data_IF_611068558341
#
_entry.id   IF_611068558341
#
_cell.length_a   1.000
_cell.length_b   1.000
_cell.length_c   1.000
_cell.angle_alpha   90.00
_cell.angle_beta   90.00
_cell.angle_gamma   90.00
#
_symmetry.space_group_name_H-M   'P 1'
#
loop_
_entity.id
_entity.type
_entity.pdbx_description
1 polymer ?
#
# COMPACT_ATOMS: atom_id res chain seq x y z
N UNK A 1 -1.42 9.12 9.18
CA UNK A 1 -0.87 9.26 10.60
C UNK A 1 0.48 9.52 10.71
N UNK A 2 1.28 9.64 12.16
CA UNK A 2 2.87 9.32 12.59
C UNK A 2 3.41 8.25 12.55
N UNK A 3 4.44 7.76 12.18
CA UNK A 3 4.87 6.87 12.06
C UNK A 3 5.86 6.34 13.33
N UNK A 4 5.90 5.58 14.17
CA UNK A 4 6.68 5.36 15.36
C UNK A 4 7.13 4.16 15.54
N UNK A 5 8.16 3.42 16.20
CA UNK A 5 8.00 2.58 17.17
C UNK A 5 8.11 3.17 18.24
N UNK A 6 6.76 1.81 19.29
CA UNK A 6 7.12 2.16 20.72
C UNK A 6 7.58 0.99 21.24
N UNK A 7 8.32 0.13 21.25
CA UNK A 7 9.20 -1.55 22.25
C UNK A 7 10.41 -0.79 22.53
N UNK A 8 11.08 -2.05 23.37
CA UNK A 8 12.07 -2.10 23.92
C UNK A 8 13.12 -2.46 22.34
N UNK A 9 13.17 -1.96 22.13
CA UNK A 9 14.21 -2.11 20.70
C UNK A 9 15.76 -2.31 21.11
N UNK A 10 16.32 -2.10 21.98
CA UNK A 10 17.02 -3.08 22.65
C UNK A 10 17.38 -4.27 23.15
N UNK A 11 16.05 -4.86 23.13
CA UNK A 11 15.99 -6.42 23.46
C UNK A 11 15.53 -7.38 21.60
N UNK A 12 15.42 -6.61 20.51
CA UNK A 12 15.37 -7.14 19.64
C UNK A 12 16.24 -7.79 18.88
N UNK A 13 15.91 -9.23 18.45
CA UNK A 13 17.01 -9.83 17.57
C UNK A 13 17.70 -9.46 15.76
N UNK A 14 18.69 -9.41 15.79
CA UNK A 14 18.96 -8.78 14.40
C UNK A 14 17.88 -9.05 12.99
N UNK A 15 17.20 -9.84 12.98
CA UNK A 15 16.11 -10.26 11.89
C UNK A 15 15.62 -9.66 12.22
N UNK A 16 14.94 -9.03 13.64
CA UNK A 16 13.81 -7.67 13.68
C UNK A 16 14.35 -6.65 13.53
N UNK A 17 15.31 -6.18 13.84
CA UNK A 17 16.11 -4.89 14.09
C UNK A 17 16.06 -4.54 12.14
N UNK A 18 16.93 -5.85 11.43
CA UNK A 18 16.73 -5.59 9.92
C UNK A 18 15.16 -5.27 9.30
N UNK A 19 14.32 -5.99 9.36
CA UNK A 19 12.96 -5.92 9.10
C UNK A 19 12.80 -4.18 9.57
N UNK A 20 12.86 -4.04 10.50
CA UNK A 20 12.78 -2.37 11.19
C UNK A 20 13.46 -1.47 10.57
N UNK A 21 14.40 -1.17 9.71
CA UNK A 21 15.42 -0.72 9.25
C UNK A 21 14.50 -0.50 7.50
N UNK A 22 14.26 -1.39 7.17
CA UNK A 22 13.62 -1.62 6.00
C UNK A 22 12.31 -0.98 6.22
N UNK A 23 11.69 -1.35 7.37
CA UNK A 23 10.11 -0.87 7.12
C UNK A 23 10.43 0.79 7.41
N UNK A 24 11.37 0.93 8.15
CA UNK A 24 11.75 3.16 8.62
C UNK A 24 11.85 3.44 6.73
N UNK A 25 12.94 2.90 6.24
CA UNK A 25 13.53 3.19 4.94
C UNK A 25 11.99 3.59 3.71
N UNK A 26 11.35 2.79 3.83
CA UNK A 26 10.63 2.40 3.53
C UNK A 26 9.04 3.46 3.21
N UNK A 27 8.95 4.00 4.51
CA UNK A 27 8.19 4.67 5.39
C UNK A 27 8.61 6.29 4.85
N UNK A 28 10.14 6.83 5.47
CA UNK A 28 10.88 7.98 4.56
C UNK A 28 10.35 7.97 3.02
N UNK A 29 10.51 7.04 2.37
CA UNK A 29 10.38 6.91 0.75
C UNK A 29 8.53 7.61 0.60
N UNK A 30 7.81 6.62 1.58
CA UNK A 30 6.24 7.11 1.24
C UNK A 30 5.70 8.22 1.74
N UNK A 31 6.39 8.56 2.58
CA UNK A 31 5.79 9.71 3.94
C UNK A 31 5.59 11.23 2.76
N UNK A 32 6.30 11.24 1.71
CA UNK A 32 6.11 12.68 1.23
C UNK A 32 5.34 12.43 -0.21
N UNK A 33 4.57 11.29 -0.35
CA UNK A 33 3.08 10.96 -1.04
C UNK A 33 2.33 11.09 0.04
N UNK A 34 2.43 10.86 1.29
CA UNK A 34 1.30 10.50 1.80
C UNK A 34 0.77 12.49 2.81
N UNK A 35 1.70 13.06 2.71
CA UNK A 35 1.60 14.54 3.63
C UNK A 35 0.52 15.11 3.55
N UNK A 36 0.42 15.01 1.88
CA UNK A 36 -0.72 16.09 1.43
C UNK A 36 -1.60 15.71 0.45
N UNK A 37 -1.71 14.09 0.40
CA UNK A 37 -2.34 13.38 -0.23
C UNK A 37 -4.16 13.59 -0.30
N UNK A 38 -4.85 12.96 -1.15
CA UNK A 38 -6.07 12.84 -0.97
C UNK A 38 -6.05 11.27 -0.54
N UNK A 39 -7.08 10.85 -0.18
CA UNK A 39 -7.25 9.86 0.97
C UNK A 39 -8.52 9.31 0.41
N UNK A 40 -8.22 8.04 -0.31
CA UNK A 40 -9.32 6.90 -0.62
C UNK A 40 -9.46 5.88 -0.03
N UNK A 41 -10.18 5.25 1.01
CA UNK A 41 -10.71 3.79 1.34
C UNK A 41 -11.48 3.22 0.28
N UNK A 42 -10.59 2.34 -0.07
CA UNK A 42 -11.00 1.06 -1.12
C UNK A 42 -11.75 -0.21 -0.33
N UNK A 43 -11.78 0.10 0.74
CA UNK A 43 -12.38 -1.33 1.66
C UNK A 43 -13.27 -0.40 2.54
N UNK A 44 -15.01 -0.85 3.32
CA UNK A 44 -15.04 -0.83 4.68
C UNK A 44 -13.86 -0.49 5.68
N UNK A 45 -14.05 0.25 6.48
CA UNK A 45 -13.20 0.65 7.66
C UNK A 45 -13.63 -0.99 8.69
N UNK A 46 -12.25 -2.02 8.75
CA UNK A 46 -12.58 -2.97 9.83
C UNK A 46 -13.22 -3.15 11.31
N UNK A 47 -13.94 -3.74 11.87
CA UNK A 47 -13.97 -4.27 12.62
C UNK A 47 -12.86 -4.35 13.71
N UNK A 48 -13.15 -3.27 15.14
CA UNK A 48 -12.06 -3.08 16.10
C UNK A 48 -11.58 -3.97 16.99
N UNK A 49 -12.51 -4.99 17.07
CA UNK A 49 -12.78 -6.38 17.98
C UNK A 49 -11.88 -7.33 16.84
N UNK A 50 -12.51 -7.76 16.16
CA UNK A 50 -12.59 -9.06 15.60
C UNK A 50 -12.23 -8.50 13.81
N UNK A 51 -11.63 -7.70 13.69
CA UNK A 51 -10.50 -7.15 12.00
C UNK A 51 -11.00 -8.54 10.95
N UNK A 52 -11.51 -8.82 10.18
CA UNK A 52 -11.77 -9.40 9.19
C UNK A 52 -11.49 -9.65 7.68
N UNK A 53 -11.13 -10.34 7.20
CA UNK A 53 -11.10 -9.57 5.57
C UNK A 53 -10.03 -9.05 4.97
N UNK A 54 -10.30 -7.79 3.81
CA UNK A 54 -9.67 -7.04 3.52
C UNK A 54 -9.41 -5.57 4.35
N UNK A 55 -8.42 -5.06 4.38
CA UNK A 55 -8.41 -3.49 4.58
C UNK A 55 -7.48 -2.80 3.73
N UNK A 56 -8.10 -1.74 2.54
CA UNK A 56 -7.22 -1.27 1.67
C UNK A 56 -7.67 0.52 1.67
N UNK A 57 -6.11 0.94 1.60
CA UNK A 57 -6.66 2.86 1.45
C UNK A 57 -5.55 3.34 0.81
N UNK A 58 -5.87 3.97 0.02
CA UNK A 58 -5.27 5.10 -1.25
C UNK A 58 -4.58 6.37 -0.82
N UNK A 59 -3.35 6.93 -0.74
CA UNK A 59 -2.95 7.86 -0.83
C UNK A 59 -3.01 8.58 -2.13
N UNK A 60 -3.50 9.81 -2.90
CA UNK A 60 -3.04 9.99 -4.51
C UNK A 60 -1.76 11.36 -3.50
N UNK A 61 -0.93 11.48 -4.30
CA UNK A 61 -0.39 12.80 -4.35
C UNK A 61 -0.96 14.08 -5.65
N UNK A 62 -0.63 15.15 -5.12
CA UNK A 62 -1.45 16.23 -6.00
C UNK A 62 -0.97 15.72 -7.38
N UNK A 63 -2.05 16.19 -8.42
CA UNK A 63 -1.52 16.07 -9.70
C UNK A 63 -1.40 14.47 -10.36
N UNK A 64 -2.15 13.65 -9.15
CA UNK A 64 -2.18 12.45 -9.86
C UNK A 64 -0.15 11.51 -10.37
N UNK A 65 0.58 12.39 -9.84
CA UNK A 65 1.78 11.90 -10.61
C UNK A 65 2.66 10.75 -9.92
N UNK A 66 1.75 10.22 -8.42
CA UNK A 66 2.35 9.18 -7.36
C UNK A 66 0.99 8.96 -6.77
N UNK A 67 1.52 7.57 -6.28
CA UNK A 67 0.52 6.93 -5.31
C UNK A 67 0.74 6.08 -4.53
N UNK A 68 0.20 6.01 -3.59
CA UNK A 68 0.77 4.27 -2.44
C UNK A 68 -0.52 3.83 -2.18
N UNK A 69 -1.39 2.56 -2.37
CA UNK A 69 -2.18 1.61 -1.84
C UNK A 69 -1.19 1.34 -0.54
N UNK A 70 -2.18 0.98 0.09
CA UNK A 70 -1.61 -0.14 1.36
C UNK A 70 -3.05 -0.87 1.80
N UNK A 71 -2.35 -2.25 1.73
CA UNK A 71 -2.98 -3.10 1.88
C UNK A 71 -2.73 -4.21 3.06
N UNK A 72 -3.64 -4.79 3.70
CA UNK A 72 -3.67 -5.36 4.32
C UNK A 72 -5.01 -6.73 4.53
N UNK A 73 -4.22 -8.02 4.62
CA UNK A 73 -4.94 -9.24 5.01
C UNK A 73 -4.74 -9.38 6.32
N UNK A 74 -6.32 -9.40 6.88
CA UNK A 74 -6.48 -9.95 8.27
C UNK A 74 -7.47 -11.20 8.22
N UNK A 75 -7.72 -11.37 9.43
CA UNK A 75 -7.81 -12.82 9.48
C UNK A 75 -9.29 -13.16 8.75
N UNK A 76 -8.89 -14.24 8.25
CA UNK A 76 -10.26 -15.10 7.46
C UNK A 76 -10.42 -14.44 6.10
N UNK A 77 -9.21 -13.54 5.78
CA UNK A 77 -9.02 -12.77 4.34
C UNK A 77 -9.11 -13.75 3.33
N UNK A 78 -9.57 -13.35 2.44
CA UNK A 78 -9.10 -14.28 0.71
C UNK A 78 -7.52 -14.19 0.54
N UNK A 79 -6.88 -15.14 -0.08
CA UNK A 79 -5.35 -14.85 -0.43
C UNK A 79 -5.13 -13.76 -1.12
N UNK A 80 -6.04 -13.22 -1.88
CA UNK A 80 -6.05 -12.43 -3.10
C UNK A 80 -7.04 -11.05 -3.01
N UNK A 81 -6.70 -9.84 -3.43
CA UNK A 81 -7.57 -9.25 -3.29
C UNK A 81 -6.88 -7.74 -4.83
N UNK A 82 -8.19 -7.75 -5.01
CA UNK A 82 -8.35 -6.91 -6.72
C UNK A 82 -8.29 -5.66 -6.04
N UNK A 83 -7.21 -4.52 -5.93
CA UNK A 83 -7.03 -3.14 -5.68
C UNK A 83 -7.89 -2.12 -6.45
N UNK A 84 -8.53 -1.21 -6.78
CA UNK A 84 -9.59 -0.64 -8.06
C UNK A 84 -8.85 0.85 -7.31
N UNK A 85 -7.78 1.30 -8.03
CA UNK A 85 -6.88 2.35 -7.72
C UNK A 85 -8.25 3.55 -8.10
N UNK A 86 -8.48 4.76 -7.31
CA UNK A 86 -8.65 5.88 -7.92
C UNK A 86 -8.24 6.99 -7.75
N UNK A 87 -8.75 7.91 -8.00
CA UNK A 87 -7.83 9.65 -8.65
C UNK A 87 -6.85 9.70 -9.62
N UNK A 88 -6.47 8.48 -10.13
CA UNK A 88 -5.50 8.49 -10.81
C UNK A 88 -6.09 9.14 -12.14
N UNK A 89 -4.71 9.71 -13.39
CA UNK A 89 -5.44 10.20 -14.76
C UNK A 89 -5.96 9.46 -15.47
N UNK A 90 -6.63 8.91 -16.63
CA UNK A 90 -7.21 8.04 -16.98
C UNK A 90 -6.12 7.62 -18.22
N UNK A 91 -6.05 8.75 -18.74
CA UNK A 91 -4.36 8.84 -19.89
C UNK A 91 -3.44 8.52 -19.84
N UNK A 92 -2.98 9.15 -18.50
CA UNK A 92 -1.69 8.66 -18.26
C UNK A 92 -1.40 7.46 -18.29
N UNK A 93 0.34 6.84 -18.08
CA UNK A 93 0.89 6.17 -18.06
C UNK A 93 1.86 5.82 -16.54
N UNK A 94 1.48 4.86 -15.80
CA UNK A 94 1.60 4.64 -14.30
C UNK A 94 2.68 2.81 -14.62
N UNK A 95 3.59 3.26 -13.83
CA UNK A 95 4.79 2.10 -13.59
C UNK A 95 4.35 1.37 -12.29
N UNK A 96 3.64 0.27 -11.51
CA UNK A 96 3.02 -0.17 -10.78
C UNK A 96 4.40 -1.01 -9.93
N UNK A 97 4.58 -1.26 -8.40
CA UNK A 97 5.29 -1.79 -7.97
C UNK A 97 4.60 -2.72 -6.55
N UNK A 98 4.45 -3.49 -6.52
CA UNK A 98 4.26 -4.65 -5.29
C UNK A 98 5.53 -4.54 -4.15
N UNK A 99 5.56 -4.00 -3.08
CA UNK A 99 6.97 -4.46 -2.34
C UNK A 99 7.96 -4.25 -2.98
N UNK A 100 8.07 -3.29 -4.00
CA UNK A 100 9.43 -2.73 -5.03
C UNK A 100 9.55 -3.67 -6.40
N UNK A 101 8.56 -4.62 -5.92
CA UNK A 101 8.61 -5.74 -7.27
C UNK A 101 7.54 -4.78 -8.69
N UNK A 102 8.74 -4.82 -9.44
CA UNK A 102 8.24 -4.37 -10.67
C UNK A 102 6.72 -5.44 -11.14
N UNK A 103 5.26 -4.80 -11.42
CA UNK A 103 4.23 -5.54 -12.37
C UNK A 103 3.74 -5.00 -13.49
N UNK A 104 4.76 -3.76 -14.06
CA UNK A 104 4.60 -3.26 -15.56
C UNK A 104 3.64 -2.18 -15.39
N UNK A 105 3.54 -1.63 -16.75
CA UNK A 105 3.28 -0.26 -17.19
C UNK A 105 1.89 -0.15 -17.48
N UNK A 106 0.63 0.99 -17.47
CA UNK A 106 -0.66 0.80 -17.24
C UNK A 106 -0.83 2.33 -17.57
N UNK A 107 -2.33 2.55 -18.26
CA UNK A 107 -3.52 3.77 -18.22
C UNK A 107 -3.54 3.28 -16.85
N UNK A 108 -4.11 4.90 -16.31
CA UNK A 108 -5.16 5.60 -15.44
C UNK A 108 -6.54 4.47 -15.65
N UNK A 109 -7.05 4.41 -16.77
CA UNK A 109 -7.85 3.97 -16.80
C UNK A 109 -8.36 2.59 -16.76
N UNK A 110 -7.20 1.79 -17.13
CA UNK A 110 -7.16 0.48 -17.03
C UNK A 110 -6.71 0.19 -15.49
N UNK A 111 -5.98 0.76 -14.91
CA UNK A 111 -5.37 0.47 -13.31
C UNK A 111 -6.93 0.54 -12.47
N UNK A 112 -8.06 1.47 -12.76
CA UNK A 112 -9.26 1.80 -12.39
C UNK A 112 -10.24 0.75 -12.47
N UNK A 113 -10.25 0.19 -14.08
CA UNK A 113 -10.95 -0.89 -14.48
C UNK A 113 -11.14 -2.18 -14.23
N UNK A 114 -9.83 -2.25 -14.34
CA UNK A 114 -9.08 -3.87 -14.41
C UNK A 114 -8.48 -4.27 -12.34
N UNK A 115 -8.49 -3.22 -12.08
CA UNK A 115 -7.69 -2.93 -10.68
C UNK A 115 -6.06 -4.21 -10.73
N UNK A 116 -5.14 -4.21 -9.54
CA UNK A 116 -3.72 -4.61 -9.54
C UNK A 116 -4.33 -5.84 -8.45
N UNK A 117 -3.82 -6.78 -8.69
CA UNK A 117 -4.04 -7.92 -7.82
C UNK A 117 -2.82 -8.11 -6.68
N UNK A 118 -3.00 -8.17 -5.50
CA UNK A 118 -2.27 -8.28 -4.31
C UNK A 118 -2.73 -9.95 -3.72
N UNK A 119 -1.24 -10.32 -3.66
CA UNK A 119 -1.45 -11.74 -3.04
C UNK A 119 -0.68 -11.88 -1.84
N UNK A 120 -1.42 -12.51 -0.79
CA UNK A 120 -1.00 -12.68 0.58
C UNK A 120 -1.04 -13.37 0.99
N UNK A 121 -0.05 -15.07 1.34
CA UNK A 121 -0.49 -16.10 1.55
C UNK A 121 -1.05 -16.31 2.68
N UNK A 122 -0.52 -15.67 3.90
CA UNK A 122 -0.82 -15.90 5.28
C UNK A 122 -1.61 -14.50 5.68
N UNK A 123 -2.43 -14.77 6.75
CA UNK A 123 -3.22 -13.92 7.47
C UNK A 123 -2.14 -13.47 8.21
N UNK A 124 -2.54 -11.52 8.62
CA UNK A 124 -2.17 -10.90 8.88
C UNK A 124 -0.44 -10.00 8.49
N UNK A 125 -0.65 -9.90 7.25
CA UNK A 125 0.06 -9.23 5.86
C UNK A 125 -0.14 -8.16 5.39
N UNK A 126 0.67 -7.67 5.04
CA UNK A 126 0.40 -6.31 4.38
C UNK A 126 1.18 -6.28 3.56
N UNK A 127 0.89 -5.27 2.13
CA UNK A 127 1.53 -5.18 1.16
C UNK A 127 1.50 -3.17 0.44
N UNK A 128 2.32 -3.14 0.32
CA UNK A 128 2.65 -1.37 -0.61
C UNK A 128 2.41 -1.63 -2.03
N UNK A 129 1.70 -1.35 -2.56
CA UNK A 129 1.65 -0.71 -3.88
C UNK A 129 1.82 0.78 -4.19
N UNK A 130 3.39 0.59 -4.74
CA UNK A 130 3.66 1.55 -5.27
C UNK A 130 3.21 2.62 -6.70
N UNK A 131 2.47 3.47 -6.82
CA UNK A 131 2.64 3.61 -8.39
C UNK A 131 2.79 5.25 -8.84
N UNK A 132 3.78 5.29 -9.74
CA UNK A 132 4.49 6.39 -10.26
C UNK A 132 4.18 6.74 -11.52
N UNK A 133 3.80 7.77 -12.27
CA UNK A 133 3.57 8.23 -13.64
C UNK A 133 4.79 8.17 -13.92
N UNK A 134 4.93 8.18 -15.21
CA UNK A 134 5.62 8.14 -16.22
C UNK A 134 5.90 9.51 -16.30
N UNK A 135 7.32 10.01 -16.94
CA UNK A 135 7.65 11.12 -17.85
C UNK A 135 7.10 11.08 -19.50
#
# INVERSE_FOLDING_TARGET
GQFGISSRVFDWQQPLLNTAKENVKLYKKIRTVIADADTYHLTPQPDYKQPQGWMALQYVAPGAAKSVIMVYRMENGAPAYQAFPRGLQARRKYEISIDGESRGKFQGRVLAKKGINVHLPTDFRAAIVEIKALK
#
